data_IF_650599619030
#
_entry.id   IF_650599619030
#
_cell.length_a   1.000
_cell.length_b   1.000
_cell.length_c   1.000
_cell.angle_alpha   90.00
_cell.angle_beta   90.00
_cell.angle_gamma   90.00
#
_symmetry.space_group_name_H-M   'P 1'
#
loop_
_entity.id
_entity.type
_entity.pdbx_description
1 polymer ?
#
# COMPACT_ATOMS: atom_id res chain seq x y z
N UNK A 1 48.97 -15.05 -20.39
CA UNK A 1 48.85 -15.29 -18.87
C UNK A 1 48.21 -13.99 -18.08
N UNK A 2 46.61 -13.64 -18.87
CA UNK A 2 46.30 -11.98 -18.33
C UNK A 2 44.82 -12.34 -18.20
N UNK A 3 44.23 -13.22 -19.17
CA UNK A 3 42.55 -13.70 -19.12
C UNK A 3 42.09 -14.03 -17.78
N UNK A 4 42.52 -14.61 -16.86
CA UNK A 4 42.49 -15.04 -15.57
C UNK A 4 42.24 -13.91 -14.34
N UNK A 5 43.71 -13.07 -14.52
CA UNK A 5 43.57 -11.84 -13.96
C UNK A 5 42.35 -10.54 -14.24
N UNK A 6 42.53 -10.56 -15.53
CA UNK A 6 41.32 -9.59 -16.06
C UNK A 6 39.34 -10.56 -15.64
N UNK A 7 39.22 -12.14 -15.63
CA UNK A 7 38.25 -12.32 -15.23
C UNK A 7 37.91 -12.60 -13.96
N UNK A 8 39.67 -12.18 -12.94
CA UNK A 8 39.40 -12.01 -11.36
C UNK A 8 39.50 -10.32 -10.66
N UNK A 9 39.45 -9.71 -12.00
CA UNK A 9 39.47 -8.03 -11.95
C UNK A 9 37.83 -7.90 -11.99
N UNK A 10 37.14 -8.52 -13.56
CA UNK A 10 35.92 -8.46 -13.61
C UNK A 10 35.14 -8.56 -12.23
N UNK A 11 35.30 -9.98 -11.70
CA UNK A 11 34.69 -10.98 -10.64
C UNK A 11 34.87 -9.32 -9.11
N UNK A 12 35.79 -9.10 -9.12
CA UNK A 12 35.96 -8.04 -8.02
C UNK A 12 35.10 -7.12 -8.31
N UNK A 13 35.34 -6.03 -9.64
CA UNK A 13 34.33 -5.19 -9.74
C UNK A 13 32.89 -5.32 -10.05
N UNK A 14 32.34 -6.24 -10.39
CA UNK A 14 31.16 -6.82 -10.01
C UNK A 14 30.84 -7.27 -8.55
N UNK A 15 31.50 -7.40 -7.69
CA UNK A 15 31.70 -8.36 -6.52
C UNK A 15 31.43 -6.92 -5.39
N UNK A 16 31.86 -5.74 -6.01
CA UNK A 16 31.98 -4.38 -5.63
C UNK A 16 31.12 -3.35 -5.70
N UNK A 17 29.92 -4.01 -7.11
CA UNK A 17 28.75 -3.06 -7.31
C UNK A 17 27.46 -3.79 -6.95
N UNK A 18 27.69 -4.07 -5.45
CA UNK A 18 25.88 -4.27 -4.85
C UNK A 18 26.37 -3.87 -3.65
N UNK A 19 25.98 -2.97 -3.38
CA UNK A 19 25.27 -2.60 -1.82
C UNK A 19 25.44 -1.02 -2.08
N UNK A 20 24.28 -0.94 -2.70
CA UNK A 20 23.52 0.01 -2.25
C UNK A 20 22.24 -0.49 -2.39
N UNK A 21 21.43 -0.42 -1.75
CA UNK A 21 19.96 -0.96 -1.74
C UNK A 21 18.95 0.19 -1.71
N UNK A 22 18.57 0.30 -3.02
CA UNK A 22 17.77 1.28 -3.45
C UNK A 22 16.56 0.91 -3.95
N UNK A 23 15.62 0.71 -3.55
CA UNK A 23 14.31 0.49 -3.48
C UNK A 23 13.35 0.68 -4.75
N UNK A 24 12.42 -0.25 -5.38
CA UNK A 24 11.79 0.32 -6.46
C UNK A 24 12.01 0.77 -7.81
N UNK A 25 12.42 0.32 -8.94
CA UNK A 25 12.53 0.83 -9.98
C UNK A 25 10.85 0.31 -10.77
N UNK A 26 10.00 0.68 -10.63
CA UNK A 26 8.92 -0.05 -11.40
C UNK A 26 8.76 0.77 -12.50
N UNK A 27 8.20 0.82 -13.54
CA UNK A 27 8.15 1.00 -15.12
C UNK A 27 7.18 1.78 -15.08
N UNK A 28 7.42 3.13 -15.01
CA UNK A 28 5.82 3.70 -15.04
C UNK A 28 5.15 4.23 -16.68
N UNK A 29 3.99 4.19 -16.29
CA UNK A 29 2.94 3.94 -16.91
C UNK A 29 2.52 5.51 -17.64
N UNK A 30 2.79 5.41 -18.98
CA UNK A 30 2.59 6.31 -20.17
C UNK A 30 1.75 7.49 -20.02
N UNK A 31 0.82 7.00 -19.59
CA UNK A 31 -0.14 7.54 -18.75
C UNK A 31 -0.73 8.37 -17.36
N UNK A 32 0.49 7.95 -16.36
CA UNK A 32 0.45 8.67 -15.33
C UNK A 32 1.71 9.09 -14.96
N UNK A 33 2.78 8.84 -16.28
CA UNK A 33 3.57 9.77 -16.46
C UNK A 33 3.54 10.63 -17.61
N UNK A 34 2.51 11.01 -17.95
CA UNK A 34 2.04 12.01 -18.74
C UNK A 34 1.00 12.92 -17.54
N UNK A 35 0.80 12.12 -16.75
CA UNK A 35 -0.32 12.97 -15.41
C UNK A 35 0.37 14.08 -15.09
N UNK A 36 2.18 13.25 -14.34
CA UNK A 36 2.91 13.94 -13.46
C UNK A 36 3.42 15.28 -14.32
N UNK A 37 3.48 15.38 -15.82
CA UNK A 37 4.22 16.03 -16.33
C UNK A 37 2.63 17.48 -16.50
N UNK A 38 1.48 17.03 -16.23
CA UNK A 38 0.97 18.05 -15.99
C UNK A 38 0.43 18.79 -14.99
N UNK A 39 1.13 18.42 -13.92
CA UNK A 39 1.31 18.87 -12.48
C UNK A 39 2.43 19.35 -12.49
N UNK A 40 3.81 18.95 -13.25
CA UNK A 40 4.70 19.49 -12.63
C UNK A 40 4.60 21.30 -14.25
N UNK A 41 4.21 22.19 -13.01
CA UNK A 41 3.74 23.64 -13.61
C UNK A 41 5.49 24.31 -14.06
N UNK A 42 6.11 24.48 -12.73
CA UNK A 42 7.94 24.51 -13.37
C UNK A 42 8.45 23.78 -14.06
N UNK A 43 8.26 22.68 -14.73
CA UNK A 43 9.12 21.37 -14.71
C UNK A 43 10.34 21.28 -14.70
N UNK A 44 10.64 21.30 -13.43
CA UNK A 44 11.46 20.96 -12.36
C UNK A 44 11.54 19.63 -12.04
N UNK A 45 10.52 18.65 -12.46
CA UNK A 45 10.76 17.09 -12.56
C UNK A 45 10.12 16.59 -10.94
N UNK A 46 10.13 17.02 -10.11
CA UNK A 46 9.27 17.07 -8.86
C UNK A 46 8.12 18.00 -8.38
N UNK A 47 7.28 17.15 -7.95
CA UNK A 47 5.31 17.69 -7.42
C UNK A 47 5.93 18.12 -5.98
N UNK A 48 5.51 19.63 -5.99
CA UNK A 48 5.72 20.08 -4.98
C UNK A 48 4.18 20.36 -4.08
N UNK A 49 4.31 20.21 -2.69
CA UNK A 49 2.94 20.59 -2.33
C UNK A 49 2.16 21.71 -3.05
N UNK A 50 2.95 22.84 -3.48
CA UNK A 50 2.48 24.03 -3.69
C UNK A 50 1.78 23.99 -5.40
N UNK A 51 1.87 22.94 -5.88
CA UNK A 51 1.60 22.37 -7.52
C UNK A 51 0.41 21.38 -7.21
N UNK A 52 0.17 20.96 -6.38
CA UNK A 52 -0.82 20.00 -5.82
C UNK A 52 -1.99 20.37 -5.27
N UNK A 53 -2.19 21.78 -4.93
CA UNK A 53 -3.00 22.52 -4.34
C UNK A 53 -4.02 22.54 -4.76
N UNK A 54 -3.81 22.44 -6.51
CA UNK A 54 -5.09 22.76 -7.31
C UNK A 54 -6.36 21.50 -7.06
N UNK A 55 -5.75 20.19 -6.49
CA UNK A 55 -6.30 19.15 -6.48
C UNK A 55 -6.89 19.01 -5.05
N UNK A 56 -5.97 19.24 -3.69
CA UNK A 56 -6.30 19.28 -2.35
C UNK A 56 -7.16 20.67 -2.22
N UNK A 57 -7.56 21.63 -2.80
CA UNK A 57 -8.39 22.61 -2.44
C UNK A 57 -9.91 22.11 -3.05
N UNK A 58 -9.94 20.77 -3.29
CA UNK A 58 -11.69 20.77 -3.99
C UNK A 58 -12.14 19.87 -2.25
N UNK A 59 -12.83 20.70 -1.84
CA UNK A 59 -13.68 20.31 -0.29
C UNK A 59 -14.50 19.09 -0.16
N UNK A 60 -14.05 17.82 -1.65
CA UNK A 60 -14.68 16.55 -2.30
C UNK A 60 -13.82 15.78 -1.89
N UNK A 61 -12.53 15.55 -2.05
CA UNK A 61 -11.39 15.06 -1.90
C UNK A 61 -10.74 14.92 -0.89
N UNK A 62 -11.27 14.60 0.74
CA UNK A 62 -10.78 14.99 2.20
C UNK A 62 -9.64 12.99 1.86
N UNK A 63 -9.74 12.39 0.99
CA UNK A 63 -8.85 10.77 1.00
C UNK A 63 -7.60 11.34 -0.30
N UNK A 64 -7.84 12.14 -1.28
CA UNK A 64 -7.07 12.26 -1.86
C UNK A 64 -5.38 12.99 -1.65
N UNK A 65 -5.54 13.76 -0.71
CA UNK A 65 -4.47 14.87 -0.26
C UNK A 65 -3.68 13.64 0.77
N UNK A 66 -4.13 12.47 1.83
CA UNK A 66 -3.91 12.00 2.45
C UNK A 66 -3.51 10.43 1.58
N UNK A 67 -3.92 10.38 0.42
CA UNK A 67 -3.39 9.60 -0.68
C UNK A 67 -2.10 9.81 -1.20
N UNK A 68 -2.01 11.03 -1.79
CA UNK A 68 -1.09 11.96 -2.57
C UNK A 68 0.21 11.77 -1.33
N UNK A 69 0.11 12.26 -0.08
CA UNK A 69 1.01 12.81 0.94
C UNK A 69 1.91 11.09 1.34
N UNK A 70 1.25 9.97 0.71
CA UNK A 70 1.65 8.68 0.97
C UNK A 70 2.63 8.37 -0.12
N UNK A 71 2.66 8.58 -0.86
CA UNK A 71 3.24 8.74 -2.30
C UNK A 71 4.74 8.91 -2.16
N UNK A 72 5.17 9.89 -0.94
CA UNK A 72 6.12 10.60 -0.59
C UNK A 72 6.73 9.13 -0.01
N UNK A 73 7.73 8.49 -0.71
CA UNK A 73 8.36 7.46 -0.27
C UNK A 73 10.31 7.28 -0.31
N UNK A 74 10.71 6.89 0.43
CA UNK A 74 12.15 6.67 0.60
C UNK A 74 12.91 6.98 -0.87
N UNK A 75 14.26 8.20 -0.89
CA UNK A 75 14.56 8.02 0.55
C UNK A 75 14.74 9.73 0.67
N UNK A 76 14.08 9.83 1.95
CA UNK A 76 13.65 11.38 2.00
C UNK A 76 12.52 11.46 2.79
N UNK A 77 11.30 10.77 2.53
CA UNK A 77 9.72 11.64 3.09
C UNK A 77 10.04 13.29 2.92
N UNK A 78 10.26 13.50 1.85
CA UNK A 78 11.08 15.07 1.91
C UNK A 78 9.96 15.89 1.14
N UNK A 79 8.97 15.82 1.31
CA UNK A 79 7.52 16.32 1.11
C UNK A 79 7.50 17.21 -0.31
N UNK A 80 8.14 16.19 -1.56
CA UNK A 80 8.05 15.96 -2.73
C UNK A 80 7.54 15.06 -3.33
N UNK A 81 7.29 15.47 -4.43
CA UNK A 81 6.82 13.51 -5.18
C UNK A 81 7.71 13.75 -6.44
N UNK A 82 8.95 13.02 -6.59
CA UNK A 82 9.37 12.69 -7.53
C UNK A 82 9.08 11.81 -8.86
N UNK A 83 9.45 11.92 -10.11
CA UNK A 83 8.35 11.11 -10.83
C UNK A 83 8.61 9.52 -10.63
N UNK A 84 9.73 9.19 -10.34
CA UNK A 84 10.00 7.87 -9.73
C UNK A 84 8.71 7.69 -8.61
N UNK A 85 8.61 7.85 -7.70
CA UNK A 85 7.39 8.18 -6.38
C UNK A 85 5.96 8.22 -6.87
N UNK A 86 5.70 9.01 -7.92
CA UNK A 86 4.78 9.18 -8.47
C UNK A 86 4.08 8.10 -9.06
N UNK A 87 5.08 7.17 -9.70
CA UNK A 87 5.01 6.39 -10.78
C UNK A 87 4.98 4.45 -10.04
N UNK A 88 5.37 4.79 -8.74
CA UNK A 88 5.45 3.86 -7.69
C UNK A 88 4.09 3.77 -7.55
N UNK A 89 3.74 5.09 -6.72
CA UNK A 89 2.33 5.45 -6.13
C UNK A 89 1.18 5.16 -6.80
N UNK A 90 1.48 4.54 -8.22
CA UNK A 90 0.18 4.50 -9.27
C UNK A 90 0.82 2.87 -9.45
N UNK A 91 1.75 2.20 -9.41
CA UNK A 91 2.67 1.13 -9.45
C UNK A 91 1.46 0.32 -9.28
N UNK A 92 0.61 0.24 -8.43
CA UNK A 92 -0.57 -1.28 -8.13
C UNK A 92 -1.99 -0.87 -8.45
N UNK A 93 -2.39 0.10 -9.18
CA UNK A 93 -3.22 0.08 -10.47
C UNK A 93 -3.17 -0.46 -11.57
N UNK A 94 -2.31 -1.24 -11.88
CA UNK A 94 -1.95 -1.63 -12.85
C UNK A 94 -2.28 -3.51 -13.55
N UNK A 95 -1.68 -3.77 -12.37
CA UNK A 95 -1.72 -5.50 -12.01
C UNK A 95 -0.85 -6.39 -10.98
N UNK A 96 -1.69 -6.39 -10.22
CA UNK A 96 -1.51 -7.80 -9.18
C UNK A 96 -2.30 -7.76 -7.93
N UNK A 97 -3.27 -8.17 -7.91
CA UNK A 97 -4.34 -8.68 -6.86
C UNK A 97 -4.36 -7.33 -5.70
N UNK A 98 -5.51 -6.82 -6.05
CA UNK A 98 -6.21 -5.45 -5.39
C UNK A 98 -6.48 -6.33 -4.37
N UNK A 99 -5.68 -5.89 -2.87
CA UNK A 99 -6.09 -7.11 -1.77
C UNK A 99 -7.56 -6.65 -1.31
N UNK A 100 -7.91 -8.40 -0.57
CA UNK A 100 -9.52 -8.55 -0.48
C UNK A 100 -10.31 -7.50 -0.10
N UNK A 101 -9.87 -7.02 1.04
CA UNK A 101 -10.25 -6.19 1.87
C UNK A 101 -10.69 -4.57 0.79
N UNK A 102 -9.68 -4.14 0.17
CA UNK A 102 -9.93 -2.69 -0.27
C UNK A 102 -10.83 -3.08 -1.55
N UNK A 103 -10.64 -4.23 -2.64
CA UNK A 103 -11.57 -4.92 -3.03
C UNK A 103 -13.32 -4.87 -2.79
N UNK A 104 -13.42 -5.67 -1.71
CA UNK A 104 -14.43 -5.14 -0.80
C UNK A 104 -15.05 -3.93 -0.76
N UNK A 105 -14.44 -3.17 -0.02
CA UNK A 105 -14.80 -1.20 -0.12
C UNK A 105 -15.01 -0.80 -1.51
N UNK A 106 -14.13 -0.87 -2.38
CA UNK A 106 -14.64 -0.35 -3.81
C UNK A 106 -15.99 -1.01 -4.01
N UNK A 107 -16.33 -1.93 -3.76
CA UNK A 107 -17.80 -2.57 -4.65
C UNK A 107 -18.52 -1.61 -3.70
N UNK A 108 -18.57 -0.53 -3.12
CA UNK A 108 -19.49 -0.25 -2.12
C UNK A 108 -19.00 1.47 -2.05
N UNK A 109 -20.64 2.32 -2.49
CA UNK A 109 -20.81 3.42 -2.76
C UNK A 109 -20.16 4.38 -1.34
N UNK A 110 -19.53 4.57 -1.34
CA UNK A 110 -18.79 6.01 -0.32
C UNK A 110 -20.17 6.76 0.47
N UNK A 111 -20.83 6.95 -0.59
CA UNK A 111 -21.75 7.79 -0.19
C UNK A 111 -23.39 7.63 0.03
N UNK A 112 -22.84 6.15 0.92
CA UNK A 112 -24.42 5.39 1.36
C UNK A 112 -23.75 4.26 2.66
N UNK A 113 -22.15 5.57 3.01
CA UNK A 113 -21.45 4.66 4.30
C UNK A 113 -22.73 5.18 5.33
N UNK A 114 -23.30 4.54 6.44
CA UNK A 114 -23.62 5.16 7.36
C UNK A 114 -25.73 5.45 7.32
N UNK A 115 -25.91 5.45 5.61
CA UNK A 115 -27.46 5.64 5.32
C UNK A 115 -27.52 3.97 5.25
N UNK A 116 -26.98 2.75 4.47
CA UNK A 116 -27.09 1.08 3.95
C UNK A 116 -26.29 0.91 5.48
N UNK A 117 -27.40 -0.27 5.90
CA UNK A 117 -27.01 -1.40 7.05
C UNK A 117 -25.95 -2.38 5.79
N UNK A 118 -25.47 -1.82 5.14
CA UNK A 118 -24.62 -2.89 4.34
C UNK A 118 -23.50 -3.01 5.11
N UNK A 119 -22.67 -4.18 5.26
CA UNK A 119 -21.92 -4.43 5.87
C UNK A 119 -20.29 -4.19 5.40
N UNK A 120 -19.47 -2.65 6.41
CA UNK A 120 -18.42 -2.33 5.85
C UNK A 120 -17.18 -3.05 6.07
N UNK A 121 -16.10 -3.81 5.71
CA UNK A 121 -15.74 -4.01 6.06
C UNK A 121 -14.22 -3.43 6.68
N UNK A 122 -13.19 -3.68 7.76
CA UNK A 122 -12.55 -3.12 8.18
C UNK A 122 -11.21 -3.11 7.86
N UNK A 123 -10.18 -2.81 7.16
CA UNK A 123 -8.90 -3.53 6.10
C UNK A 123 -7.63 -2.65 7.25
N UNK A 124 -6.54 -3.77 6.85
CA UNK A 124 -5.09 -3.35 7.63
C UNK A 124 -4.50 -2.34 6.09
N UNK A 125 -3.77 -1.50 6.14
CA UNK A 125 -3.16 -0.57 5.40
C UNK A 125 -2.24 -1.17 4.47
N UNK A 126 -2.14 -2.51 4.02
CA UNK A 126 -1.83 -3.26 2.95
C UNK A 126 -3.28 -3.56 2.49
N UNK A 127 -4.36 -3.32 3.09
CA UNK A 127 -5.24 -3.76 2.37
C UNK A 127 -5.96 -4.98 2.66
N UNK A 128 -5.45 -5.65 3.48
CA UNK A 128 -6.22 -7.08 3.86
C UNK A 128 -6.81 -6.92 5.01
N UNK A 129 -7.98 -7.92 5.47
CA UNK A 129 -8.71 -8.07 6.23
C UNK A 129 -7.98 -7.66 7.77
N UNK A 130 -8.86 -6.89 8.37
CA UNK A 130 -8.33 -6.58 9.87
C UNK A 130 -9.34 -8.43 10.51
N UNK A 131 -7.97 -8.56 11.64
CA UNK A 131 -8.43 -9.77 12.13
C UNK A 131 -9.90 -9.71 13.44
N UNK A 132 -10.66 -8.49 13.76
CA UNK A 132 -11.54 -8.17 14.07
C UNK A 132 -12.25 -7.30 13.15
N UNK A 133 -13.47 -7.92 12.21
CA UNK A 133 -14.42 -7.56 11.75
C UNK A 133 -16.17 -7.39 12.84
N UNK A 134 -16.72 -6.51 12.40
CA UNK A 134 -17.83 -6.06 12.98
C UNK A 134 -18.58 -5.48 12.22
N UNK A 135 -19.84 -5.91 12.39
CA UNK A 135 -21.29 -5.47 11.89
C UNK A 135 -22.51 -5.39 12.97
N UNK A 136 -23.08 -4.12 12.89
CA UNK A 136 -24.13 -3.51 13.49
C UNK A 136 -23.45 -4.25 15.60
N UNK A 137 -24.51 -5.05 16.00
CA UNK A 137 -23.81 -5.64 17.06
C UNK A 137 -23.31 -7.17 17.54
N UNK A 138 -22.57 -7.48 16.10
CA UNK A 138 -21.92 -8.87 15.98
C UNK A 138 -20.76 -8.25 15.25
N UNK A 139 -19.44 -8.77 16.46
CA UNK A 139 -18.59 -8.57 15.66
C UNK A 139 -17.73 -9.89 15.68
N UNK A 140 -16.71 -10.59 15.26
CA UNK A 140 -16.07 -11.83 14.63
C UNK A 140 -14.61 -11.67 13.97
N UNK A 141 -14.28 -12.46 14.47
CA UNK A 141 -12.63 -12.81 13.77
C UNK A 141 -12.60 -13.85 12.56
N UNK A 142 -11.83 -13.00 11.64
CA UNK A 142 -11.20 -13.18 9.99
C UNK A 142 -9.93 -13.57 10.46
N UNK A 143 -9.90 -14.37 9.33
CA UNK A 143 -8.15 -14.21 8.60
C UNK A 143 -8.21 -12.91 7.31
N UNK A 144 -6.58 -13.18 7.17
CA UNK A 144 -6.01 -11.90 5.99
C UNK A 144 -7.11 -11.83 4.73
N UNK A 145 -7.74 -12.79 4.42
CA UNK A 145 -8.74 -12.76 2.84
C UNK A 145 -9.75 -12.73 3.64
N UNK A 146 -10.77 -12.40 4.57
CA UNK A 146 -11.77 -12.00 5.35
C UNK A 146 -12.79 -13.04 5.60
N UNK A 147 -12.17 -14.86 5.23
CA UNK A 147 -12.65 -15.97 5.88
C UNK A 147 -12.76 -15.99 7.52
N UNK A 148 -14.26 -16.10 7.93
CA UNK A 148 -15.01 -15.66 9.11
C UNK A 148 -14.28 -17.14 10.51
N UNK A 149 -13.41 -17.32 11.08
CA UNK A 149 -13.32 -18.35 12.24
C UNK A 149 -14.45 -18.70 13.28
N UNK A 150 -14.66 -20.00 12.68
CA UNK A 150 -15.87 -20.72 13.52
C UNK A 150 -15.82 -20.30 14.84
N UNK A 151 -16.90 -19.78 15.09
CA UNK A 151 -17.36 -19.82 17.06
C UNK A 151 -16.66 -18.37 17.23
N UNK A 152 -15.93 -17.82 16.24
CA UNK A 152 -15.76 -16.54 16.80
C UNK A 152 -16.74 -15.01 17.19
N UNK A 153 -17.91 -15.48 16.71
CA UNK A 153 -18.91 -14.51 16.68
C UNK A 153 -19.41 -13.78 18.09
N UNK A 154 -19.14 -12.54 18.82
CA UNK A 154 -19.66 -12.29 19.87
C UNK A 154 -20.91 -10.87 19.49
N UNK A 155 -21.52 -10.49 20.64
CA UNK A 155 -22.25 -9.58 20.77
C UNK A 155 -22.00 -8.64 21.79
N UNK A 156 -21.61 -7.30 21.12
CA UNK A 156 -21.67 -5.81 21.90
C UNK A 156 -20.38 -5.57 22.44
N UNK A 157 -18.98 -6.75 22.21
CA UNK A 157 -18.08 -6.67 22.61
C UNK A 157 -17.14 -6.95 20.96
N UNK A 158 -15.35 -6.43 21.25
CA UNK A 158 -14.81 -6.52 20.14
C UNK A 158 -14.09 -8.42 20.55
N UNK A 159 -14.27 -8.78 19.68
CA UNK A 159 -13.27 -10.19 19.85
C UNK A 159 -11.91 -9.78 20.31
N UNK A 160 -11.08 -11.25 21.26
CA UNK A 160 -9.83 -11.45 21.20
C UNK A 160 -9.50 -12.26 19.59
N UNK A 161 -8.97 -11.88 18.76
CA UNK A 161 -8.60 -13.20 17.50
C UNK A 161 -6.85 -13.26 17.98
N UNK A 162 -6.34 -12.86 18.90
CA UNK A 162 -4.69 -13.44 18.98
C UNK A 162 -4.91 -15.02 19.43
N UNK A 163 -5.94 -15.74 19.73
CA UNK A 163 -6.26 -17.29 19.73
C UNK A 163 -5.74 -17.65 18.18
N UNK A 164 -6.47 -16.86 17.13
CA UNK A 164 -6.31 -17.40 16.09
C UNK A 164 -4.79 -17.44 15.13
N UNK A 165 -4.10 -16.86 15.67
CA UNK A 165 -2.55 -16.57 14.82
C UNK A 165 -1.83 -17.80 14.96
N UNK A 166 -2.23 -18.91 15.29
CA UNK A 166 -1.63 -20.52 15.58
C UNK A 166 -2.09 -20.72 14.79
N UNK A 167 -2.97 -20.70 14.11
CA UNK A 167 -3.83 -21.65 12.54
C UNK A 167 -2.95 -21.45 11.21
N UNK A 168 -1.73 -20.24 11.16
CA UNK A 168 -1.68 -19.57 10.14
C UNK A 168 -0.54 -20.35 9.59
N UNK A 169 -0.24 -20.18 7.97
CA UNK A 169 1.12 -21.10 7.50
C UNK A 169 2.26 -19.89 8.53
N UNK A 170 3.50 -20.53 8.07
CA UNK A 170 4.54 -20.40 9.05
C UNK A 170 5.01 -18.78 8.44
N UNK A 171 4.82 -18.82 7.33
CA UNK A 171 5.13 -17.41 6.71
C UNK A 171 3.88 -16.09 6.66
N UNK A 172 2.44 -16.51 7.43
CA UNK A 172 1.78 -15.84 7.93
C UNK A 172 1.77 -15.02 9.27
N UNK A 173 3.22 -16.25 10.14
CA UNK A 173 3.26 -15.72 11.78
C UNK A 173 4.25 -14.79 11.52
N UNK A 174 4.88 -14.11 10.42
CA UNK A 174 5.90 -13.25 10.00
C UNK A 174 5.66 -11.88 10.52
N UNK A 175 4.62 -12.07 9.65
CA UNK A 175 3.50 -11.03 9.32
C UNK A 175 3.05 -10.43 10.25
N UNK A 176 2.33 -11.00 11.57
CA UNK A 176 1.64 -10.79 12.70
C UNK A 176 2.31 -10.17 13.54
N UNK A 177 3.79 -10.80 13.99
CA UNK A 177 4.50 -10.43 14.75
C UNK A 177 5.61 -9.04 14.30
N UNK A 178 5.38 -8.25 13.08
CA UNK A 178 6.15 -7.36 12.44
C UNK A 178 5.29 -6.21 12.98
N UNK A 179 3.91 -6.75 13.38
CA UNK A 179 2.87 -5.27 13.59
C UNK A 179 2.28 -5.34 14.92
N UNK A 180 3.25 -6.40 15.96
CA UNK A 180 2.83 -6.17 16.96
C UNK A 180 4.23 -4.79 18.62
#
# INVERSE_FOLDING_TARGET
MDDEKLRNKLKRVIRSASLENIKHKTICRKDVAWMFQQWDGNNDGELSMKELVPLEEDSKEKCLKAYIDRCDTEPGNDNVITLDEWCDCFAWADDKHEPPCHAAKHQQDPHLLGISDAFHPRCTLEGYYKAEQCHENFCWCVDKYGREFDKSRVIGRLPDCGQYATEMDENEKEDLVAEL
#
